data_IF_467908102552
#
_entry.id   IF_467908102552
#
_cell.length_a   1.000
_cell.length_b   1.000
_cell.length_c   1.000
_cell.angle_alpha   90.00
_cell.angle_beta   90.00
_cell.angle_gamma   90.00
#
_symmetry.space_group_name_H-M   'P 1'
#
loop_
_entity.id
_entity.type
_entity.pdbx_description
1 polymer ?
#
# COMPACT_ATOMS: atom_id res chain seq x y z
N UNK A 1 2.19 -6.80 13.67
CA UNK A 1 2.87 -5.58 12.95
C UNK A 1 2.00 -4.29 13.13
N UNK A 2 2.23 -3.63 13.74
CA UNK A 2 2.16 -2.58 13.94
C UNK A 2 2.00 -1.39 13.11
N UNK A 3 2.57 -1.58 11.66
CA UNK A 3 2.67 -0.01 10.72
C UNK A 3 2.01 -0.27 10.11
N UNK A 4 0.91 -1.02 10.22
CA UNK A 4 -0.52 -1.01 8.99
C UNK A 4 -1.49 -1.29 10.18
N UNK A 5 -2.62 -0.45 10.22
CA UNK A 5 -3.79 -0.91 11.32
C UNK A 5 -5.00 -0.55 10.53
N UNK A 6 -6.21 -1.41 11.23
CA UNK A 6 -7.75 -1.19 10.51
C UNK A 6 -7.82 -0.52 11.46
N UNK A 7 -9.20 0.13 11.29
CA UNK A 7 -10.01 1.67 12.72
C UNK A 7 -11.76 1.47 11.36
N UNK A 8 -12.83 0.91 12.59
CA UNK A 8 -13.86 0.93 11.86
C UNK A 8 -14.30 2.12 12.58
N UNK A 9 -15.02 3.21 12.17
CA UNK A 9 -15.96 4.02 13.21
C UNK A 9 -17.09 4.58 12.17
N UNK A 10 -18.20 4.91 12.43
CA UNK A 10 -19.57 4.66 12.09
C UNK A 10 -19.52 4.14 10.89
N UNK A 11 -19.98 4.50 9.57
CA UNK A 11 -20.41 3.52 8.12
C UNK A 11 -18.76 3.65 7.48
N UNK A 12 -17.56 3.78 8.24
CA UNK A 12 -16.15 3.97 7.53
C UNK A 12 -15.25 2.90 8.14
N UNK A 13 -14.50 2.22 7.03
CA UNK A 13 -13.60 1.52 7.51
C UNK A 13 -11.69 2.17 6.78
N UNK A 14 -11.30 2.51 8.14
CA UNK A 14 -9.90 2.95 7.59
C UNK A 14 -8.76 2.22 7.90
N UNK A 15 -7.85 2.01 6.90
CA UNK A 15 -6.67 1.29 6.64
C UNK A 15 -5.42 2.39 7.17
N UNK A 16 -4.77 2.20 7.63
CA UNK A 16 -3.51 3.26 7.28
C UNK A 16 -2.42 2.48 7.26
N UNK A 17 -1.38 2.60 6.92
CA UNK A 17 0.08 1.98 6.44
C UNK A 17 1.21 3.34 6.85
N UNK A 18 1.31 2.97 8.20
CA UNK A 18 2.37 4.37 8.70
C UNK A 18 3.58 3.88 7.81
N UNK A 19 4.41 4.60 6.84
CA UNK A 19 5.54 4.52 5.94
C UNK A 19 6.54 5.06 6.92
N UNK A 20 6.54 6.00 7.73
CA UNK A 20 7.57 6.59 8.82
C UNK A 20 8.12 5.86 9.24
N UNK A 21 7.14 4.57 9.94
CA UNK A 21 7.92 3.64 10.99
C UNK A 21 9.56 3.18 10.40
N UNK A 22 10.07 2.81 10.93
CA UNK A 22 11.18 2.10 10.86
C UNK A 22 11.67 1.31 9.65
N UNK A 23 10.79 0.14 9.63
CA UNK A 23 11.07 -0.81 8.60
C UNK A 23 10.15 -0.63 7.43
N UNK A 24 8.97 -0.16 7.24
CA UNK A 24 8.90 0.25 6.01
C UNK A 24 9.29 1.83 5.21
N UNK A 25 10.27 2.37 6.03
CA UNK A 25 10.73 3.84 5.82
C UNK A 25 12.25 3.22 5.48
N UNK A 26 13.01 2.03 5.78
CA UNK A 26 13.84 1.76 5.15
C UNK A 26 13.91 0.94 3.76
N UNK A 27 12.93 0.11 3.47
CA UNK A 27 12.46 -0.76 2.69
C UNK A 27 11.88 0.18 1.35
N UNK A 28 11.27 1.22 1.86
CA UNK A 28 11.17 2.70 0.35
C UNK A 28 12.11 3.37 0.38
N UNK A 29 13.20 3.46 1.22
CA UNK A 29 14.78 4.10 0.77
C UNK A 29 15.41 2.73 -0.49
N UNK A 30 15.38 1.97 -0.02
CA UNK A 30 16.35 0.43 -0.69
C UNK A 30 15.35 -0.02 -2.28
N UNK A 31 13.66 0.85 -1.77
CA UNK A 31 13.16 0.69 -3.25
C UNK A 31 13.48 1.74 -4.18
N UNK A 32 13.87 3.26 -3.91
CA UNK A 32 14.22 4.35 -4.14
C UNK A 32 16.04 4.04 -4.64
N UNK A 33 16.15 3.27 -4.49
CA UNK A 33 18.13 3.06 -4.67
C UNK A 33 17.77 2.39 -5.87
N UNK A 34 16.70 1.21 -5.97
CA UNK A 34 15.96 0.58 -7.16
C UNK A 34 16.06 1.18 -8.16
N UNK A 35 15.19 2.07 -7.98
CA UNK A 35 14.30 3.05 -9.61
C UNK A 35 14.64 4.07 -8.51
N UNK A 36 14.56 5.12 -9.46
CA UNK A 36 14.96 6.73 -9.17
C UNK A 36 13.64 7.32 -9.14
N UNK A 37 12.82 6.91 -9.76
CA UNK A 37 11.44 7.39 -9.77
C UNK A 37 10.42 6.95 -8.10
N UNK A 38 11.01 5.86 -7.56
CA UNK A 38 9.92 5.13 -6.35
C UNK A 38 10.87 6.10 -5.66
N UNK A 39 10.51 7.15 -5.07
CA UNK A 39 10.54 7.95 -3.91
C UNK A 39 9.44 7.62 -3.25
N UNK A 40 9.38 7.25 -1.89
CA UNK A 40 8.36 6.14 -0.81
C UNK A 40 7.70 7.25 -0.22
N UNK A 41 6.86 8.44 -0.81
CA UNK A 41 5.93 8.55 -0.33
C UNK A 41 4.91 8.29 0.11
N UNK A 42 3.60 8.93 0.71
CA UNK A 42 2.07 8.03 0.50
C UNK A 42 1.66 8.31 -0.58
N UNK A 43 2.26 9.45 -1.48
CA UNK A 43 1.52 9.57 -2.96
C UNK A 43 1.92 8.53 -3.73
N UNK A 44 3.34 7.99 -3.83
CA UNK A 44 4.07 7.05 -4.35
C UNK A 44 3.75 5.46 -3.90
N UNK A 45 3.07 5.27 -2.50
CA UNK A 45 3.19 4.06 -2.55
C UNK A 45 1.36 3.72 -2.83
N UNK A 46 0.71 4.77 -2.82
CA UNK A 46 -0.88 4.64 -3.55
C UNK A 46 -0.28 4.43 -5.13
N UNK A 47 0.18 5.15 -6.02
CA UNK A 47 0.97 4.91 -7.29
C UNK A 47 1.32 3.39 -7.16
N UNK A 48 2.27 2.67 -6.12
CA UNK A 48 2.46 1.20 -6.48
C UNK A 48 1.18 0.16 -6.27
N UNK A 49 0.47 0.87 -5.19
CA UNK A 49 -0.63 -0.05 -4.77
C UNK A 49 -1.43 -0.34 -5.90
N UNK A 50 -1.80 0.83 -6.23
CA UNK A 50 -3.12 1.21 -7.55
C UNK A 50 -2.82 0.06 -8.84
N UNK A 51 -1.33 0.41 -9.03
CA UNK A 51 -0.63 -0.72 -10.33
C UNK A 51 -1.05 -2.88 -9.82
N UNK A 52 -0.46 -2.45 -8.87
CA UNK A 52 0.06 -4.07 -7.83
C UNK A 52 -1.49 -4.43 -7.56
N UNK A 53 -2.11 -3.72 -7.03
CA UNK A 53 -3.48 -4.42 -6.65
C UNK A 53 -4.15 -4.76 -7.97
N UNK A 54 -4.27 -3.66 -9.11
CA UNK A 54 -4.96 -3.94 -10.06
C UNK A 54 -4.46 -4.79 -11.18
N UNK A 55 -3.20 -5.14 -10.80
CA UNK A 55 -2.48 -6.31 -11.19
C UNK A 55 -3.57 -7.73 -10.85
N UNK A 56 -2.78 -8.23 -9.95
CA UNK A 56 -2.88 -9.07 -8.76
C UNK A 56 -4.16 -9.36 -8.04
N UNK A 57 -4.89 -8.62 -7.66
CA UNK A 57 -6.02 -8.28 -6.60
C UNK A 57 -6.68 -7.43 -7.17
N UNK A 58 -7.88 -7.08 -8.04
CA UNK A 58 -8.39 -5.99 -8.61
C UNK A 58 -9.53 -5.69 -8.02
N UNK A 59 -10.19 -6.73 -7.29
CA UNK A 59 -11.07 -7.00 -6.54
C UNK A 59 -11.09 -5.84 -5.19
N UNK A 60 -9.72 -5.84 -4.69
CA UNK A 60 -9.31 -4.90 -3.42
C UNK A 60 -9.81 -3.74 -4.50
N UNK A 61 -9.52 -3.21 -5.44
CA UNK A 61 -9.73 -1.93 -5.79
C UNK A 61 -11.11 -1.47 -5.90
N UNK A 62 -12.18 -2.41 -5.79
CA UNK A 62 -13.63 -1.92 -5.79
C UNK A 62 -13.85 -1.37 -4.91
N UNK A 63 -14.59 -0.14 -4.82
CA UNK A 63 -15.00 0.82 -3.69
C UNK A 63 -14.08 1.43 -2.80
N UNK A 64 -12.56 1.30 -3.15
CA UNK A 64 -11.66 2.30 -2.23
C UNK A 64 -11.77 3.52 -2.84
N UNK A 65 -10.92 3.83 -1.44
CA UNK A 65 -11.13 5.33 -1.70
C UNK A 65 -9.48 5.72 -1.13
N UNK A 66 -8.86 6.28 -1.85
CA UNK A 66 -7.44 6.84 -1.68
C UNK A 66 -7.46 7.93 -0.93
N UNK A 67 -6.58 8.20 -0.10
CA UNK A 67 -6.16 9.45 1.08
C UNK A 67 -4.89 9.13 1.33
N UNK A 68 -3.86 9.56 0.40
CA UNK A 68 -2.68 9.61 0.88
C UNK A 68 -2.29 10.83 1.24
N UNK A 69 -1.23 10.63 2.26
CA UNK A 69 -0.48 12.21 2.70
C UNK A 69 1.05 12.20 2.38
N UNK A 70 1.88 13.07 2.35
CA UNK A 70 3.12 12.71 2.19
C UNK A 70 3.53 11.79 2.86
N UNK A 71 3.72 11.62 4.23
CA UNK A 71 4.31 10.74 5.43
C UNK A 71 2.99 9.26 5.68
N UNK A 72 2.25 8.92 4.57
CA UNK A 72 0.82 8.27 5.20
C UNK A 72 0.63 7.53 3.57
N UNK A 73 0.64 6.38 4.02
CA UNK A 73 -0.17 5.74 2.77
C UNK A 73 -1.76 5.51 4.05
N UNK A 74 -2.69 5.84 3.17
CA UNK A 74 -4.30 5.56 3.61
C UNK A 74 -5.37 5.56 2.69
N UNK A 75 -6.20 4.20 3.06
CA UNK A 75 -7.80 3.96 2.51
C UNK A 75 -8.97 3.98 3.28
N UNK A 76 -9.81 4.42 2.33
CA UNK A 76 -11.06 4.29 3.09
C UNK A 76 -11.89 3.05 1.93
N UNK A 77 -12.71 2.43 2.94
CA UNK A 77 -14.10 2.01 2.33
C UNK A 77 -15.26 2.11 3.28
N UNK A 78 -16.35 2.43 2.56
CA UNK A 78 -17.72 2.08 3.61
C UNK A 78 -17.94 1.10 4.14
N UNK A 79 -18.36 0.88 5.47
CA UNK A 79 -18.28 -0.14 5.90
C UNK A 79 -19.72 -1.15 5.79
N UNK A 80 -19.05 -2.68 5.00
CA UNK A 80 -20.22 -3.29 4.50
C UNK A 80 -18.74 -4.74 4.69
N UNK A 81 -19.82 -5.80 5.52
CA UNK A 81 -18.99 -6.69 5.28
C UNK A 81 -17.87 -7.36 4.37
N UNK A 82 -18.56 -6.94 3.18
CA UNK A 82 -17.41 -7.64 2.01
C UNK A 82 -16.10 -6.44 1.88
N UNK A 83 -16.25 -4.89 1.63
CA UNK A 83 -15.35 -3.98 2.37
C UNK A 83 -14.38 -4.88 3.69
N UNK A 84 -15.36 -5.15 5.05
CA UNK A 84 -14.13 -5.67 5.76
C UNK A 84 -13.46 -6.82 5.59
N UNK A 85 -13.83 -7.95 4.39
CA UNK A 85 -13.35 -8.67 4.10
C UNK A 85 -11.83 -8.27 3.10
N UNK A 86 -11.80 -6.98 2.68
CA UNK A 86 -11.34 -6.10 1.23
C UNK A 86 -9.92 -5.67 2.29
N UNK A 87 -10.51 -4.94 3.18
CA UNK A 87 -9.16 -4.14 3.94
C UNK A 87 -8.39 -5.42 4.76
N UNK A 88 -8.96 -6.16 5.39
CA UNK A 88 -8.26 -7.36 5.87
C UNK A 88 -6.95 -7.91 5.22
N UNK A 89 -7.43 -8.27 3.82
CA UNK A 89 -7.17 -8.79 2.40
C UNK A 89 -5.72 -7.68 2.58
N UNK A 90 -6.05 -6.53 2.26
CA UNK A 90 -5.08 -5.62 1.76
C UNK A 90 -4.08 -5.49 2.76
N UNK A 91 -4.28 -5.53 4.24
CA UNK A 91 -3.47 -5.39 5.61
C UNK A 91 -2.31 -6.62 5.31
N UNK A 92 -3.16 -7.75 4.86
CA UNK A 92 -1.95 -8.89 4.78
C UNK A 92 -1.26 -8.71 3.87
N UNK A 93 -1.83 -8.44 2.57
CA UNK A 93 -0.61 -7.99 1.76
C UNK A 93 0.50 -7.13 1.88
N UNK A 94 0.13 -5.92 2.30
CA UNK A 94 1.03 -5.02 2.93
C UNK A 94 2.22 -5.31 3.92
N UNK A 95 1.63 -6.51 4.43
CA UNK A 95 2.47 -7.04 5.93
C UNK A 95 3.58 -8.02 4.99
N UNK A 96 2.75 -8.68 4.03
CA UNK A 96 3.47 -9.94 3.33
C UNK A 96 4.81 -9.09 2.61
N UNK A 97 4.33 -8.26 2.05
CA UNK A 97 5.17 -7.22 0.91
C UNK A 97 6.29 -6.45 1.81
N UNK A 98 6.10 -6.06 2.92
CA UNK A 98 7.13 -5.47 3.71
C UNK A 98 7.77 -6.63 4.93
N UNK A 99 7.34 -7.65 4.72
CA UNK A 99 7.91 -8.66 5.87
C UNK A 99 9.28 -9.82 4.67
N UNK A 100 8.42 -9.41 3.64
CA UNK A 100 9.08 -10.33 2.57
C UNK A 100 9.69 -9.29 1.48
N UNK A 101 10.75 -8.62 2.01
CA UNK A 101 11.01 -7.28 1.15
C UNK A 101 11.61 -7.74 0.03
N UNK A 102 12.23 -8.78 -0.15
CA UNK A 102 12.82 -9.87 -1.65
C UNK A 102 11.45 -9.35 -2.78
N UNK A 103 10.45 -9.89 -2.17
CA UNK A 103 9.45 -9.88 -3.20
C UNK A 103 9.24 -8.80 -3.61
N UNK A 104 9.04 -7.61 -2.82
CA UNK A 104 9.01 -6.53 -2.93
C UNK A 104 9.71 -5.56 -4.10
N UNK A 105 11.06 -5.95 -3.71
CA UNK A 105 12.12 -5.75 -4.60
C UNK A 105 12.35 -6.32 -5.92
N UNK A 106 11.60 -7.45 -6.05
CA UNK A 106 11.71 -7.68 -7.76
C UNK A 106 10.62 -7.26 -8.26
N UNK A 107 9.42 -6.94 -7.72
CA UNK A 107 8.05 -6.13 -8.18
C UNK A 107 9.02 -4.64 -9.03
N UNK A 108 9.93 -4.36 -8.23
CA UNK A 108 9.97 -2.71 -8.75
C UNK A 108 11.50 -2.95 -9.76
N UNK A 109 12.12 -4.09 -9.48
CA UNK A 109 13.17 -4.06 -10.92
C UNK A 109 12.63 -4.68 -12.17
N UNK A 110 11.30 -5.09 -11.90
CA UNK A 110 10.88 -5.89 -13.17
C UNK A 110 9.90 -5.01 -13.71
N UNK A 111 8.77 -4.02 -13.12
CA UNK A 111 7.74 -3.93 -13.35
C UNK A 111 7.85 -2.02 -12.76
N UNK A 112 9.02 -1.52 -12.68
CA UNK A 112 8.72 -0.40 -12.29
C UNK A 112 8.17 0.73 -13.02
N UNK A 113 8.94 0.43 -14.44
CA UNK A 113 8.53 1.16 -16.00
C UNK A 113 6.59 1.31 -16.28
N UNK A 114 6.21 0.19 -15.63
CA UNK A 114 4.41 0.19 -15.61
C UNK A 114 4.05 1.10 -14.84
N UNK A 115 4.69 1.60 -13.91
CA UNK A 115 3.78 2.07 -12.12
C UNK A 115 4.26 3.79 -12.53
N UNK A 116 2.72 4.12 -12.24
CA UNK A 116 2.54 5.43 -12.35
C UNK A 116 2.81 6.55 -11.35
N UNK A 117 4.61 6.31 -11.65
CA UNK A 117 4.53 7.31 -10.20
C UNK A 117 4.44 9.03 -10.05
N UNK A 118 4.08 9.64 -8.79
CA UNK A 118 3.90 10.40 -8.91
C UNK A 118 4.83 11.45 -9.06
#
# INVERSE_FOLDING_TARGET
MDYVKIMKYGNIINLTFNIEQDKPFDIGEKMNEICADAYMNGYNWEAFFNYYLGKNYPEILEGIDFDPKAGMFTVYYDYTPENEIKAEKLKAIIIDLIENEEKLYKVIKEEAANIEWD
#
